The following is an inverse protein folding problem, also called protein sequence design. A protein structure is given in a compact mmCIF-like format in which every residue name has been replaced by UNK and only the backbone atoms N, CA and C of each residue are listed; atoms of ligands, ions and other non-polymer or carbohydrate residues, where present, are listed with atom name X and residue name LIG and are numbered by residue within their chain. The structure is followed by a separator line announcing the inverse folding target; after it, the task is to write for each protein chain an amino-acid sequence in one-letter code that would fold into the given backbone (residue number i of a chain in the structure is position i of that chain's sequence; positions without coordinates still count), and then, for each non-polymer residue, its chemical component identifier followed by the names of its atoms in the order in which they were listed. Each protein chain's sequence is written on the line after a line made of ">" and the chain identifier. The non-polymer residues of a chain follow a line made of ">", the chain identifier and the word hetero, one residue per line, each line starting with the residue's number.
data_IF_611892919878
#
_entry.id   IF_611892919878
#
_cell.length_a   1.000
_cell.length_b   1.000
_cell.length_c   1.000
_cell.angle_alpha   90.00
_cell.angle_beta   90.00
_cell.angle_gamma   90.00
#
_symmetry.space_group_name_H-M   'P 1'
#
loop_
_entity.id
_entity.type
_entity.pdbx_description
1 polymer ?
#
# COMPACT_ATOMS: atom_id res chain seq x y z
N UNK A 1 24.75 19.69 13.27
CA UNK A 1 23.80 18.22 13.16
C UNK A 1 24.06 17.39 12.00
N UNK A 2 24.42 16.17 11.90
CA UNK A 2 24.92 15.39 10.74
C UNK A 2 23.62 14.45 10.14
N UNK A 3 23.06 14.79 9.37
CA UNK A 3 22.20 14.31 8.53
C UNK A 3 22.71 12.97 7.94
N UNK A 4 23.19 11.65 8.50
CA UNK A 4 22.84 10.22 7.98
C UNK A 4 21.65 10.10 6.83
N UNK A 5 21.88 9.61 5.47
CA UNK A 5 20.93 9.35 4.82
C UNK A 5 20.02 8.56 5.24
N UNK A 6 19.09 8.49 5.93
CA UNK A 6 18.32 7.25 6.45
C UNK A 6 17.75 6.63 4.61
N UNK A 7 18.94 5.38 4.74
CA UNK A 7 18.67 4.16 3.25
C UNK A 7 16.99 4.49 3.73
N UNK A 8 16.32 4.27 2.37
CA UNK A 8 14.88 3.55 2.33
C UNK A 8 14.76 2.55 2.20
N UNK A 9 14.01 2.23 3.37
CA UNK A 9 14.09 0.33 3.86
C UNK A 9 13.63 -0.12 2.34
N UNK A 10 13.35 -0.26 1.43
CA UNK A 10 13.02 -0.67 0.27
C UNK A 10 14.56 -0.70 0.04
N UNK A 11 15.30 0.03 -0.45
CA UNK A 11 16.69 -0.33 -0.93
C UNK A 11 17.43 -0.93 -0.69
N UNK A 12 17.29 -0.98 0.64
CA UNK A 12 18.07 -1.46 2.11
C UNK A 12 17.58 -3.12 1.51
N UNK A 13 16.26 -3.59 1.67
CA UNK A 13 16.02 -4.70 1.62
C UNK A 13 16.58 -5.54 -0.02
N UNK A 14 16.46 -4.87 -1.23
CA UNK A 14 16.86 -4.94 -2.44
C UNK A 14 18.32 -5.55 -2.60
N UNK A 15 19.18 -4.41 -1.10
CA UNK A 15 20.19 -4.60 -1.15
C UNK A 15 20.87 -6.06 -0.37
N UNK A 16 19.63 -6.11 0.83
CA UNK A 16 20.61 -7.43 1.52
C UNK A 16 19.64 -9.03 0.91
N UNK A 17 18.81 -8.55 0.02
CA UNK A 17 18.66 -9.91 -0.77
C UNK A 17 19.30 -10.50 -1.65
N UNK A 18 20.06 -9.20 -2.53
CA UNK A 18 21.17 -9.32 -3.59
C UNK A 18 22.54 -10.08 -2.33
N UNK A 19 22.76 -9.28 -1.28
CA UNK A 19 23.74 -9.57 -0.65
C UNK A 19 23.57 -11.01 -0.42
N UNK A 20 22.47 -11.91 0.27
CA UNK A 20 22.37 -13.18 0.99
C UNK A 20 22.24 -13.84 -1.06
N UNK A 21 21.68 -13.45 -2.14
CA UNK A 21 22.02 -14.37 -2.92
C UNK A 21 24.05 -14.75 -3.22
N UNK A 22 24.38 -13.39 -3.53
CA UNK A 22 26.13 -13.25 -3.89
C UNK A 22 26.34 -14.27 -2.59
N UNK A 23 26.02 -14.70 -1.16
CA UNK A 23 26.92 -15.35 -0.52
C UNK A 23 26.30 -16.49 -0.54
N UNK A 24 25.02 -17.16 -1.38
CA UNK A 24 24.57 -18.52 -1.78
C UNK A 24 25.68 -19.18 -3.23
N UNK A 25 25.83 -18.27 -3.75
CA UNK A 25 26.57 -18.25 -5.05
C UNK A 25 28.19 -19.07 -4.31
N UNK A 26 28.64 -18.38 -3.67
CA UNK A 26 29.90 -18.49 -2.54
C UNK A 26 29.71 -20.22 -1.64
N UNK A 27 29.08 -19.92 -1.43
CA UNK A 27 28.71 -20.88 -0.53
C UNK A 27 28.87 -22.60 -1.13
N UNK A 28 28.21 -22.36 -2.40
CA UNK A 28 28.16 -23.38 -3.54
C UNK A 28 29.38 -23.87 -4.26
N UNK A 29 30.27 -22.66 -4.70
CA UNK A 29 31.78 -22.82 -5.48
C UNK A 29 32.46 -22.94 -4.23
N UNK A 30 32.29 -22.76 -2.69
CA UNK A 30 33.24 -23.19 -1.84
C UNK A 30 33.07 -24.67 -1.32
N UNK A 31 31.17 -25.31 -1.33
CA UNK A 31 31.24 -26.10 -0.81
C UNK A 31 32.06 -27.52 -2.55
N UNK A 32 31.39 -26.99 -3.21
CA UNK A 32 32.27 -28.01 -4.96
C UNK A 32 33.99 -28.01 -4.48
N UNK A 33 34.54 -26.62 -4.49
CA UNK A 33 36.01 -26.60 -3.75
C UNK A 33 36.67 -27.73 -2.94
N UNK A 34 35.59 -27.48 -1.88
CA UNK A 34 36.08 -28.79 -0.81
C UNK A 34 35.59 -29.88 -1.31
N UNK A 35 35.01 -30.10 -1.76
CA UNK A 35 34.49 -31.60 -2.10
C UNK A 35 35.67 -32.29 -3.16
N UNK A 36 36.34 -31.19 -3.94
CA UNK A 36 37.48 -31.68 -4.80
C UNK A 36 38.66 -31.70 -4.22
N UNK A 37 39.00 -30.58 -3.52
CA UNK A 37 40.00 -31.06 -2.24
C UNK A 37 39.88 -32.44 -1.44
N UNK A 38 38.94 -32.79 -0.98
CA UNK A 38 38.24 -33.72 0.04
C UNK A 38 38.93 -35.41 -1.13
N UNK A 39 38.52 -35.12 -2.13
CA UNK A 39 38.66 -36.22 -3.41
C UNK A 39 40.25 -36.08 -3.41
N UNK A 40 40.70 -35.10 -3.78
CA UNK A 40 42.25 -35.59 -3.92
C UNK A 40 43.25 -35.75 -2.91
N UNK A 41 43.16 -35.30 -1.50
CA UNK A 41 43.46 -36.14 -0.36
C UNK A 41 43.29 -37.49 -0.29
N UNK A 42 41.51 -38.16 -1.03
CA UNK A 42 41.66 -39.50 -0.41
C UNK A 42 42.02 -40.04 -1.66
N UNK A 43 42.45 -39.71 -2.68
CA UNK A 43 43.50 -40.51 -3.99
C UNK A 43 44.57 -40.57 -3.50
N UNK A 44 45.44 -39.13 -3.44
CA UNK A 44 46.67 -39.52 -3.13
C UNK A 44 47.00 -40.34 -1.53
N UNK A 45 46.47 -40.67 -0.55
CA UNK A 45 46.00 -41.36 0.24
C UNK A 45 45.82 -42.66 -0.93
N UNK A 46 45.11 -43.13 -1.16
CA UNK A 46 45.04 -44.28 -1.70
C UNK A 46 46.41 -45.21 -3.11
N UNK A 47 46.70 -43.97 -3.67
CA UNK A 47 48.15 -43.84 -4.39
C UNK A 47 49.48 -44.02 -3.54
N UNK A 48 49.66 -43.61 -2.26
CA UNK A 48 50.64 -43.94 -1.25
C UNK A 48 50.25 -45.22 -0.63
N UNK A 49 49.54 -45.62 -0.54
CA UNK A 49 48.88 -47.23 0.60
C UNK A 49 49.38 -48.28 -1.16
N UNK A 50 49.42 -47.70 -2.37
CA UNK A 50 49.24 -48.90 -3.67
C UNK A 50 50.65 -48.47 -3.82
N UNK A 51 51.83 -47.52 -3.66
CA UNK A 51 53.06 -47.30 -4.57
C UNK A 51 54.09 -47.95 -2.95
N UNK A 52 53.53 -47.80 -1.69
CA UNK A 52 54.50 -48.11 -0.72
C UNK A 52 54.92 -48.66 -0.04
N UNK A 53 53.77 -49.78 0.15
CA UNK A 53 53.69 -51.43 0.95
C UNK A 53 53.95 -50.84 2.00
N UNK A 54 54.37 -50.04 3.24
CA UNK A 54 54.61 -49.91 4.40
C UNK A 54 53.74 -49.36 4.82
N UNK A 55 53.67 -49.51 6.74
CA UNK A 55 52.19 -49.25 6.98
C UNK A 55 52.06 -47.96 7.33
N UNK A 56 52.94 -46.68 7.36
CA UNK A 56 52.77 -45.29 7.85
C UNK A 56 52.28 -44.79 6.94
N UNK A 57 50.89 -44.24 6.78
CA UNK A 57 50.74 -43.27 5.53
C UNK A 57 51.59 -42.08 5.61
N UNK A 58 52.59 -41.17 5.16
CA UNK A 58 52.49 -39.98 5.07
C UNK A 58 51.43 -39.27 4.50
N UNK A 59 50.78 -38.11 5.23
CA UNK A 59 49.62 -37.66 4.54
C UNK A 59 50.19 -36.34 4.23
N UNK A 60 50.11 -36.06 2.60
CA UNK A 60 50.23 -34.65 1.83
C UNK A 60 49.36 -33.81 2.81
N UNK A 61 50.57 -32.40 3.90
CA UNK A 61 49.98 -31.54 4.35
C UNK A 61 49.41 -30.41 3.70
N UNK A 62 50.05 -30.47 2.47
CA UNK A 62 49.85 -28.95 1.75
C UNK A 62 48.23 -29.14 1.35
N UNK A 63 47.43 -30.53 1.16
CA UNK A 63 46.28 -31.08 0.64
C UNK A 63 45.35 -31.06 1.97
N UNK A 64 45.87 -31.43 3.38
CA UNK A 64 45.15 -30.95 4.13
C UNK A 64 44.81 -29.37 4.70
N UNK A 65 46.29 -28.71 4.81
CA UNK A 65 45.64 -27.41 4.67
C UNK A 65 45.21 -26.56 3.91
N UNK A 66 44.45 -27.24 2.86
CA UNK A 66 43.83 -26.57 1.43
C UNK A 66 42.52 -27.12 2.02
N UNK A 67 41.88 -28.21 2.40
CA UNK A 67 41.02 -28.91 2.97
C UNK A 67 40.25 -28.11 4.25
N UNK A 68 41.38 -27.69 5.31
CA UNK A 68 41.20 -27.08 6.35
C UNK A 68 40.31 -25.66 5.91
N UNK A 69 41.22 -25.01 5.61
CA UNK A 69 41.00 -23.61 4.48
C UNK A 69 39.15 -23.25 3.99
N UNK A 70 39.34 -24.22 3.09
CA UNK A 70 37.71 -23.98 2.54
C UNK A 70 36.30 -24.61 3.61
N UNK A 71 36.82 -25.18 4.55
CA UNK A 71 36.06 -25.63 6.17
C UNK A 71 35.93 -24.14 6.50
N UNK A 72 36.97 -23.56 6.98
CA UNK A 72 36.70 -22.55 7.65
C UNK A 72 36.37 -21.52 6.87
N UNK A 73 36.35 -21.10 5.46
CA UNK A 73 35.81 -20.46 4.99
C UNK A 73 34.22 -20.33 4.49
N UNK A 74 34.06 -21.71 4.01
CA UNK A 74 32.53 -22.53 4.12
C UNK A 74 31.76 -21.87 5.80
N UNK A 75 32.60 -22.01 6.46
CA UNK A 75 31.70 -21.80 8.19
C UNK A 75 31.53 -20.23 7.88
N UNK A 76 32.62 -19.17 7.77
CA UNK A 76 32.83 -18.38 7.71
C UNK A 76 31.50 -17.35 6.71
N UNK A 77 31.36 -18.28 5.57
CA UNK A 77 29.93 -17.55 4.56
C UNK A 77 28.87 -18.08 5.17
N UNK A 78 28.58 -19.23 6.26
CA UNK A 78 27.44 -19.77 6.49
C UNK A 78 26.70 -18.73 7.48
N UNK A 79 28.16 -18.13 8.37
CA UNK A 79 27.99 -17.22 9.63
C UNK A 79 27.36 -15.74 8.54
N UNK A 80 27.98 -15.43 7.58
CA UNK A 80 27.69 -14.20 7.45
C UNK A 80 26.40 -14.26 6.46
N UNK A 81 26.07 -15.49 6.02
CA UNK A 81 24.32 -15.74 5.30
C UNK A 81 23.21 -15.49 6.69
N UNK A 82 23.74 -15.86 7.88
CA UNK A 82 22.82 -15.84 9.48
C UNK A 82 22.93 -14.51 9.45
N UNK A 83 24.04 -13.86 9.55
CA UNK A 83 24.02 -12.32 9.68
C UNK A 83 22.90 -11.87 8.51
N UNK A 84 23.22 -11.41 7.56
CA UNK A 84 22.15 -11.10 6.46
C UNK A 84 20.79 -11.25 6.61
N UNK A 85 20.52 -12.73 7.01
CA UNK A 85 18.76 -13.43 7.33
C UNK A 85 18.69 -12.33 8.66
N UNK A 86 18.93 -12.10 9.40
CA UNK A 86 18.98 -11.67 10.95
C UNK A 86 18.24 -9.84 10.85
N UNK A 87 19.28 -9.55 9.47
CA UNK A 87 18.65 -8.05 9.18
C UNK A 87 17.66 -8.03 7.97
N UNK A 88 17.47 -9.13 7.37
CA UNK A 88 16.68 -9.09 6.32
C UNK A 88 14.85 -8.57 7.45
N UNK A 89 14.43 -9.51 7.80
CA UNK A 89 13.31 -9.85 8.84
C UNK A 89 13.14 -8.24 9.30
N UNK A 90 14.14 -7.81 9.84
CA UNK A 90 13.32 -6.15 11.03
C UNK A 90 12.97 -5.04 9.67
N UNK A 91 13.79 -5.48 8.47
CA UNK A 91 13.60 -4.34 7.01
C UNK A 91 12.30 -4.45 6.68
N UNK A 92 12.10 -5.95 6.23
CA UNK A 92 10.55 -6.31 6.15
C UNK A 92 9.56 -5.76 6.76
N UNK A 93 9.59 -5.88 8.15
CA UNK A 93 8.49 -5.63 9.44
C UNK A 93 8.07 -4.37 9.40
N UNK A 94 9.78 -3.39 8.88
CA UNK A 94 9.65 -1.92 8.82
C UNK A 94 8.88 -1.63 8.02
N UNK A 95 8.82 -2.31 6.28
CA UNK A 95 8.16 -1.64 5.30
C UNK A 95 6.32 -2.25 5.34
N UNK A 96 6.39 -3.84 5.76
CA UNK A 96 5.07 -3.78 6.23
C UNK A 96 4.29 -2.80 6.76
N UNK A 97 4.77 -2.25 8.50
CA UNK A 97 4.09 -1.50 9.11
C UNK A 97 3.95 -0.30 8.69
N UNK A 98 5.35 0.38 7.83
CA UNK A 98 5.16 1.92 7.01
C UNK A 98 3.64 1.67 6.21
N UNK A 99 3.50 0.43 5.20
CA UNK A 99 2.48 0.35 4.21
C UNK A 99 0.94 0.34 5.26
N UNK A 100 0.91 -0.52 6.07
CA UNK A 100 0.06 -0.72 6.92
C UNK A 100 -0.62 0.72 7.74
N UNK A 101 0.18 1.14 8.12
CA UNK A 101 0.18 3.07 8.80
C UNK A 101 -0.35 3.75 7.61
N UNK A 102 0.31 3.65 6.50
CA UNK A 102 -0.17 4.94 4.83
C UNK A 102 -1.55 4.19 4.76
N UNK A 103 -2.23 3.40 4.37
CA UNK A 103 -3.49 2.09 4.48
C UNK A 103 -4.63 2.77 5.28
N UNK A 104 -4.19 2.62 6.65
CA UNK A 104 -5.30 3.01 7.94
C UNK A 104 -5.76 4.51 7.60
N UNK A 105 -4.04 5.29 7.13
CA UNK A 105 -4.29 6.74 7.34
C UNK A 105 -5.49 7.36 6.08
N UNK A 106 -5.14 6.43 4.73
CA UNK A 106 -5.82 6.71 3.84
C UNK A 106 -7.02 6.73 3.70
N UNK A 107 -7.65 5.28 4.50
CA UNK A 107 -8.93 4.85 5.09
C UNK A 107 -9.76 6.03 5.90
N UNK A 108 -8.66 6.37 6.54
CA UNK A 108 -9.03 7.55 7.62
C UNK A 108 -9.60 8.97 6.98
N UNK A 109 -9.03 8.95 6.36
CA UNK A 109 -9.19 10.21 5.33
C UNK A 109 -10.17 10.45 4.18
N UNK A 110 -10.31 8.95 4.09
CA UNK A 110 -11.15 8.36 3.14
C UNK A 110 -12.55 8.70 3.20
N UNK A 111 -12.92 8.17 4.42
CA UNK A 111 -14.09 7.84 5.61
C UNK A 111 -14.64 9.57 6.30
N UNK A 112 -13.58 10.24 6.63
CA UNK A 112 -14.14 11.43 6.92
C UNK A 112 -14.38 12.41 5.45
N UNK A 113 -13.56 12.21 4.31
CA UNK A 113 -14.21 13.05 3.32
C UNK A 113 -16.02 12.57 2.26
N UNK A 114 -16.22 10.81 2.81
CA UNK A 114 -17.51 10.37 2.55
C UNK A 114 -18.36 10.71 3.64
N UNK A 115 -17.73 10.82 5.27
CA UNK A 115 -18.66 11.54 6.17
C UNK A 115 -19.22 13.08 5.95
N UNK A 116 -18.55 13.63 5.57
CA UNK A 116 -18.28 14.84 4.69
C UNK A 116 -19.03 15.26 3.74
N UNK A 117 -19.27 14.48 2.74
CA UNK A 117 -20.20 14.57 1.64
C UNK A 117 -21.70 14.06 2.02
N UNK A 118 -22.11 13.07 2.59
CA UNK A 118 -23.02 12.92 3.65
C UNK A 118 -23.81 14.09 4.31
N UNK A 119 -22.94 14.72 5.00
CA UNK A 119 -23.21 16.27 5.78
C UNK A 119 -23.35 17.27 4.43
N UNK A 120 -22.66 17.33 4.01
CA UNK A 120 -23.28 18.24 2.79
C UNK A 120 -24.18 17.82 1.97
N UNK A 121 -25.18 17.09 1.88
CA UNK A 121 -25.80 16.38 0.78
C UNK A 121 -27.24 16.67 2.07
N UNK A 122 -27.38 16.33 3.49
CA UNK A 122 -27.94 16.59 4.53
C UNK A 122 -28.31 18.14 4.99
N UNK A 123 -27.24 18.99 4.92
CA UNK A 123 -26.85 20.67 4.48
C UNK A 123 -28.20 20.95 3.10
N UNK A 124 -28.07 20.57 2.13
CA UNK A 124 -28.44 20.66 0.67
C UNK A 124 -30.41 20.25 0.31
N UNK A 125 -30.83 19.35 1.39
CA UNK A 125 -31.85 18.96 1.82
C UNK A 125 -32.47 19.80 2.98
N UNK A 126 -31.83 20.51 3.69
CA UNK A 126 -32.23 21.48 4.59
C UNK A 126 -32.26 22.39 4.56
N UNK A 127 -31.29 23.33 2.97
CA UNK A 127 -31.65 24.19 2.33
C UNK A 127 -32.65 24.43 1.88
N UNK A 128 -33.31 23.03 0.96
CA UNK A 128 -34.70 22.83 0.28
C UNK A 128 -35.54 23.48 0.62
N UNK A 129 -35.94 22.84 2.25
CA UNK A 129 -36.68 23.68 3.16
C UNK A 129 -36.62 24.95 2.76
N UNK A 130 -35.76 26.27 3.27
CA UNK A 130 -35.67 27.03 3.11
C UNK A 130 -36.58 27.65 1.91
N UNK A 131 -35.91 27.14 0.47
CA UNK A 131 -36.23 27.64 -0.52
C UNK A 131 -37.80 27.57 -0.62
N UNK A 132 -38.45 26.14 -0.67
CA UNK A 132 -40.23 25.86 -0.51
C UNK A 132 -40.75 27.03 0.70
N UNK A 133 -40.02 27.64 1.29
CA UNK A 133 -40.47 29.02 2.50
C UNK A 133 -40.50 29.87 1.32
N UNK A 134 -39.53 30.18 1.12
CA UNK A 134 -39.32 31.86 0.24
C UNK A 134 -40.65 31.18 -0.93
N UNK A 135 -40.20 30.30 -1.47
CA UNK A 135 -41.35 30.10 -2.86
C UNK A 135 -42.76 30.51 -2.58
N UNK A 136 -43.11 30.13 -1.04
CA UNK A 136 -44.68 30.01 -1.17
C UNK A 136 -44.71 32.17 -0.69
N UNK A 137 -43.80 32.07 0.36
CA UNK A 137 -43.90 33.63 0.59
C UNK A 137 -44.32 34.78 -0.55
N UNK A 138 -43.27 34.44 -1.57
CA UNK A 138 -42.88 34.54 -2.94
C UNK A 138 -44.28 34.96 -4.04
N UNK A 139 -44.70 33.50 -3.61
CA UNK A 139 -45.67 33.42 -4.37
C UNK A 139 -46.86 34.08 -3.95
N UNK A 140 -47.16 34.13 -2.39
CA UNK A 140 -48.55 34.86 -1.70
C UNK A 140 -48.07 36.18 -2.28
N UNK A 141 -46.81 37.11 -1.84
CA UNK A 141 -47.00 38.48 -2.69
C UNK A 141 -47.24 38.86 -3.77
N UNK A 142 -46.53 37.80 -4.86
CA UNK A 142 -47.27 37.98 -6.70
C UNK A 142 -48.95 38.26 -6.53
N UNK A 143 -49.65 37.08 -5.70
CA UNK A 143 -51.18 36.99 -5.45
C UNK A 143 -51.84 38.63 -5.08
N UNK A 144 -50.95 39.33 -4.02
CA UNK A 144 -51.38 40.34 -3.54
C UNK A 144 -50.83 41.56 -4.45
N UNK A 145 -50.34 41.80 -4.80
CA UNK A 145 -49.76 42.52 -6.62
C UNK A 145 -50.74 42.19 -7.52
N UNK A 146 -51.02 40.87 -8.04
CA UNK A 146 -52.27 40.55 -8.76
C UNK A 146 -53.49 41.47 -8.15
N UNK A 147 -53.78 41.35 -6.79
CA UNK A 147 -54.73 42.18 -6.13
C UNK A 147 -55.21 43.41 -6.19
N UNK A 148 -53.77 44.19 -6.01
CA UNK A 148 -54.07 45.59 -6.59
C UNK A 148 -54.17 45.96 -7.73
N UNK A 149 -53.38 44.94 -9.20
CA UNK A 149 -52.99 45.34 -10.19
C UNK A 149 -55.21 45.12 -10.55
N UNK A 150 -55.60 44.69 -10.04
CA UNK A 150 -57.28 44.03 -10.05
C UNK A 150 -58.09 45.64 -10.11
N UNK A 151 -57.36 45.97 -8.45
CA UNK A 151 -58.46 47.04 -7.97
C UNK A 151 -57.94 48.21 -8.72
N UNK A 152 -56.85 47.96 -9.69
CA UNK A 152 -56.67 49.40 -10.40
C UNK A 152 -57.15 49.47 -12.06
N UNK A 153 -58.18 48.53 -12.36
CA UNK A 153 -58.75 47.81 -13.72
C UNK A 153 -57.43 47.48 -14.47
N UNK A 154 -56.71 46.84 -14.01
CA UNK A 154 -55.85 45.83 -14.95
C UNK A 154 -56.22 44.23 -14.66
N UNK A 155 -55.87 43.40 -15.55
CA UNK A 155 -56.07 41.92 -15.49
C UNK A 155 -54.89 41.63 -14.88
N UNK A 156 -55.38 40.66 -13.84
CA UNK A 156 -54.42 39.77 -13.56
C UNK A 156 -53.48 38.98 -14.43
N UNK A 157 -52.15 39.09 -13.63
CA UNK A 157 -51.05 38.32 -14.27
C UNK A 157 -51.05 36.71 -14.26
N UNK A 158 -51.15 35.75 -14.45
CA UNK A 158 -50.77 34.30 -14.40
C UNK A 158 -49.53 34.50 -12.85
N UNK A 159 -49.70 33.45 -11.88
CA UNK A 159 -48.78 33.34 -11.07
C UNK A 159 -48.47 31.86 -11.07
N UNK A 160 -47.65 31.43 -10.97
CA UNK A 160 -47.07 29.89 -11.04
C UNK A 160 -47.72 29.24 -10.47
N UNK A 161 -47.69 27.53 -10.16
CA UNK A 161 -48.83 26.98 -9.44
C UNK A 161 -48.09 26.17 -8.05
N UNK A 162 -49.05 26.18 -7.15
CA UNK A 162 -48.49 25.83 -5.60
C UNK A 162 -47.86 24.87 -5.51
N UNK A 163 -47.20 24.80 -4.68
CA UNK A 163 -46.70 23.53 -3.97
C UNK A 163 -47.70 22.67 -3.90
N UNK A 164 -48.11 21.25 -4.53
CA UNK A 164 -48.73 20.35 -4.46
C UNK A 164 -48.85 19.74 -2.76
N UNK A 165 -47.68 19.53 -1.87
CA UNK A 165 -47.52 19.82 -0.78
C UNK A 165 -46.89 20.29 -0.06
N UNK A 166 -46.64 19.93 1.34
CA UNK A 166 -45.80 21.24 2.62
C UNK A 166 -44.96 19.97 3.26
N UNK A 167 -44.84 18.25 2.56
CA UNK A 167 -44.00 17.59 2.79
C UNK A 167 -42.65 17.91 1.78
N UNK A 168 -41.17 17.87 2.64
CA UNK A 168 -40.22 18.37 1.76
C UNK A 168 -39.91 17.26 1.00
N UNK A 169 -40.10 16.06 1.66
CA UNK A 169 -39.70 14.52 1.17
C UNK A 169 -40.22 14.70 -0.39
N UNK A 170 -41.98 14.70 -0.40
CA UNK A 170 -42.28 14.79 -1.52
C UNK A 170 -42.18 15.92 -2.50
N UNK A 171 -41.99 17.00 -2.24
CA UNK A 171 -41.98 17.97 -3.08
C UNK A 171 -40.23 17.60 -3.50
N UNK A 172 -39.07 17.34 -2.65
CA UNK A 172 -37.90 17.09 -3.20
C UNK A 172 -38.31 15.69 -4.63
N UNK A 173 -38.63 14.70 -3.95
CA UNK A 173 -39.10 13.73 -5.01
C UNK A 173 -39.66 14.34 -6.41
N UNK A 174 -40.99 14.80 -6.37
CA UNK A 174 -41.46 15.29 -7.77
C UNK A 174 -40.26 16.14 -8.44
N UNK A 175 -39.53 17.36 -7.81
CA UNK A 175 -38.61 17.96 -8.32
C UNK A 175 -37.66 17.02 -9.17
N UNK A 176 -37.14 15.91 -8.15
CA UNK A 176 -36.39 14.84 -9.17
C UNK A 176 -36.97 14.64 -10.33
N UNK A 177 -37.86 13.96 -10.57
CA UNK A 177 -39.02 13.25 -11.26
C UNK A 177 -38.98 14.31 -12.19
N UNK A 178 -39.27 15.45 -12.35
CA UNK A 178 -39.16 16.73 -13.47
C UNK A 178 -38.09 16.79 -13.89
N UNK A 179 -36.99 17.20 -13.10
CA UNK A 179 -34.97 16.69 -13.57
C UNK A 179 -34.90 15.63 -14.49
N UNK A 180 -35.74 14.43 -14.16
CA UNK A 180 -35.59 13.47 -14.87
C UNK A 180 -36.18 13.42 -15.98
N UNK A 181 -37.53 13.75 -16.03
CA UNK A 181 -38.40 14.14 -17.26
C UNK A 181 -37.65 15.21 -18.54
N UNK A 182 -36.89 15.88 -17.94
CA UNK A 182 -36.09 16.55 -18.97
C UNK A 182 -34.86 16.70 -19.06
N UNK A 183 -34.50 14.99 -19.34
CA UNK A 183 -33.29 14.82 -19.27
C UNK A 183 -31.88 15.27 -18.60
N UNK A 184 -32.09 15.70 -17.50
CA UNK A 184 -30.91 16.92 -16.40
C UNK A 184 -30.21 15.44 -15.97
N UNK A 185 -31.02 14.75 -15.35
CA UNK A 185 -30.59 13.54 -14.00
C UNK A 185 -31.07 12.02 -14.68
#
# INVERSE_FOLDING_TARGET
>A
MNTYPTVNPVEQLVKLLADDSRVDDRIRATQASLALAKRRVSESLAQHYIASGEPRPHLPEDLMREEQSYERLLQALQDMKSEIAKQIRPVEQQIIQANVDHLRQSFSQESRRLSKCLEEIDDNILACRQYLQDYERIRSGLKMVNEKLIQLGADAIPVPDGLATTDLGEVVRQRIEHLRAQGKI
#
